data_IF_151147858788
#
_entry.id   IF_151147858788
#
_cell.length_a   1.000
_cell.length_b   1.000
_cell.length_c   1.000
_cell.angle_alpha   90.00
_cell.angle_beta   90.00
_cell.angle_gamma   90.00
#
_symmetry.space_group_name_H-M   'P 1'
#
loop_
_entity.id
_entity.type
_entity.pdbx_description
1 polymer ?
#
# COMPACT_ATOMS: atom_id res chain seq x y z
N UNK A 1 -0.88 -21.49 5.89
CA UNK A 1 -0.15 -20.16 6.27
C UNK A 1 1.12 -19.76 7.10
N UNK A 2 1.81 -18.72 6.46
CA UNK A 2 3.14 -18.88 7.81
C UNK A 2 3.02 -17.45 8.43
N UNK A 3 3.12 -17.87 10.50
CA UNK A 3 3.37 -16.88 11.33
C UNK A 3 4.34 -16.02 10.68
N UNK A 4 5.14 -15.93 10.15
CA UNK A 4 6.28 -15.01 9.13
C UNK A 4 5.93 -14.10 8.81
N UNK A 5 4.47 -14.08 7.56
CA UNK A 5 4.38 -13.31 6.90
C UNK A 5 3.44 -12.41 7.51
N UNK A 6 2.32 -12.88 8.57
CA UNK A 6 1.36 -11.87 9.56
C UNK A 6 2.48 -11.01 10.03
N UNK A 7 3.71 -11.61 10.95
CA UNK A 7 4.92 -10.61 11.46
C UNK A 7 5.59 -10.09 10.57
N UNK A 8 5.95 -10.12 9.71
CA UNK A 8 6.23 -9.37 8.47
C UNK A 8 5.55 -7.80 8.13
N UNK A 9 3.98 -8.73 8.02
CA UNK A 9 3.04 -7.43 7.71
C UNK A 9 3.00 -6.11 8.81
N UNK A 10 3.01 -6.94 10.22
CA UNK A 10 2.92 -6.20 11.51
C UNK A 10 3.71 -5.28 11.49
N UNK A 11 4.90 -5.74 11.23
CA UNK A 11 6.18 -4.76 11.03
C UNK A 11 6.15 -3.59 10.07
N UNK A 12 5.20 -3.69 8.97
CA UNK A 12 5.11 -2.72 8.16
C UNK A 12 4.06 -2.03 8.80
N UNK A 13 3.20 -2.69 9.33
CA UNK A 13 2.20 -1.36 10.09
C UNK A 13 2.49 -0.57 11.03
N UNK A 14 3.35 -1.48 12.25
CA UNK A 14 4.39 -0.68 12.98
C UNK A 14 5.35 0.60 12.44
N UNK A 15 5.63 0.31 11.62
CA UNK A 15 6.55 1.60 10.76
C UNK A 15 5.90 2.48 10.06
N UNK A 16 4.31 2.28 9.33
CA UNK A 16 3.41 3.18 9.23
C UNK A 16 3.04 4.12 9.91
N UNK A 17 2.96 3.44 11.10
CA UNK A 17 1.97 3.96 12.63
C UNK A 17 2.88 4.96 13.13
N UNK A 18 3.93 4.96 13.24
CA UNK A 18 5.10 5.60 13.46
C UNK A 18 5.72 6.54 12.72
N UNK A 19 6.03 6.84 11.61
CA UNK A 19 6.40 7.47 10.70
C UNK A 19 5.11 8.26 9.11
N UNK A 20 4.42 7.31 9.26
CA UNK A 20 3.03 7.90 8.45
C UNK A 20 3.98 7.93 6.99
N UNK A 21 3.30 8.81 6.27
CA UNK A 21 3.46 9.02 4.69
C UNK A 21 4.70 9.27 4.40
N UNK A 22 5.20 10.22 5.39
CA UNK A 22 6.59 10.74 5.13
C UNK A 22 8.05 9.80 5.19
N UNK A 23 7.59 8.91 5.83
CA UNK A 23 8.08 7.31 6.01
C UNK A 23 9.82 7.42 7.17
N UNK A 24 10.45 6.87 7.20
CA UNK A 24 11.30 7.17 8.58
C UNK A 24 13.01 7.49 8.11
N UNK A 25 13.15 7.80 6.24
CA UNK A 25 13.89 8.45 5.80
C UNK A 25 13.51 9.81 5.68
N UNK A 26 12.42 10.42 6.13
CA UNK A 26 12.39 11.74 6.46
C UNK A 26 12.91 12.44 7.92
N UNK A 27 12.29 11.68 8.76
CA UNK A 27 12.29 11.52 10.00
C UNK A 27 13.57 12.08 10.49
N UNK A 28 14.76 10.92 9.78
CA UNK A 28 16.13 10.76 9.81
C UNK A 28 16.81 12.11 9.03
N UNK A 29 16.14 12.50 7.85
CA UNK A 29 16.95 13.89 7.23
C UNK A 29 16.63 14.86 8.44
N UNK A 30 15.12 15.03 8.90
CA UNK A 30 14.87 16.01 9.71
C UNK A 30 15.46 15.97 11.25
N UNK A 31 16.12 14.88 11.57
CA UNK A 31 16.57 15.34 12.89
C UNK A 31 18.09 15.83 12.61
N UNK A 32 18.65 15.14 11.43
CA UNK A 32 20.27 15.54 11.19
C UNK A 32 19.85 17.24 10.86
N UNK A 33 19.08 17.99 10.29
CA UNK A 33 18.64 19.11 9.91
C UNK A 33 17.76 19.80 11.45
N UNK A 34 18.64 18.93 12.66
CA UNK A 34 18.04 20.07 14.04
C UNK A 34 17.02 19.98 14.33
N UNK A 35 15.92 19.54 13.69
CA UNK A 35 14.33 19.55 14.62
C UNK A 35 14.32 18.51 15.54
N UNK A 36 13.62 18.85 16.66
CA UNK A 36 13.71 17.94 17.57
C UNK A 36 12.49 16.85 17.46
N UNK A 37 12.28 15.46 17.84
CA UNK A 37 11.71 14.69 17.89
C UNK A 37 10.13 14.90 18.01
N UNK A 38 9.83 15.86 19.08
CA UNK A 38 8.07 16.49 19.34
C UNK A 38 7.62 17.44 18.27
N UNK A 39 8.90 18.35 17.13
CA UNK A 39 8.56 19.05 16.35
C UNK A 39 8.49 18.04 15.50
N UNK A 40 8.86 16.42 14.85
CA UNK A 40 8.71 15.95 13.89
C UNK A 40 7.22 14.81 14.08
N UNK A 41 7.29 14.58 15.26
CA UNK A 41 6.21 13.84 15.81
C UNK A 41 4.99 14.87 15.53
N UNK A 42 4.69 15.86 16.01
CA UNK A 42 3.77 17.05 15.77
C UNK A 42 3.65 17.39 14.21
N UNK A 43 4.57 17.05 13.47
CA UNK A 43 4.54 17.38 12.02
C UNK A 43 3.45 15.73 10.80
N UNK A 44 4.13 14.62 11.48
CA UNK A 44 3.43 13.46 10.71
C UNK A 44 2.27 13.18 11.61
N UNK A 45 1.87 12.93 13.06
CA UNK A 45 0.98 12.37 13.61
C UNK A 45 1.02 10.97 13.43
N UNK A 46 2.00 10.40 14.08
CA UNK A 46 1.70 8.97 14.71
C UNK A 46 0.47 8.44 14.92
N UNK A 47 0.28 7.03 14.67
CA UNK A 47 -0.81 6.27 14.90
C UNK A 47 -0.86 5.69 15.98
N UNK A 48 -2.00 5.71 16.56
CA UNK A 48 -2.13 4.13 18.11
C UNK A 48 -1.95 2.78 17.20
N UNK A 49 -1.41 2.10 17.48
CA UNK A 49 -1.75 0.50 17.05
C UNK A 49 -1.55 -0.44 17.95
N UNK A 50 -2.81 -0.82 17.78
CA UNK A 50 -3.20 -2.08 19.15
C UNK A 50 -3.67 -3.40 18.66
N UNK A 51 -3.11 -3.96 17.29
CA UNK A 51 -3.47 -5.13 16.25
C UNK A 51 -2.07 -5.91 16.41
N UNK A 52 -2.66 -7.23 16.24
CA UNK A 52 -1.23 -7.88 16.81
C UNK A 52 -1.35 -9.06 15.07
N UNK A 53 -0.10 -9.99 15.22
CA UNK A 53 -0.34 -10.89 13.92
C UNK A 53 -1.55 -11.66 13.54
N UNK A 54 -1.94 -12.32 14.42
CA UNK A 54 -3.53 -13.02 14.87
C UNK A 54 -4.12 -12.23 14.26
N UNK A 55 -4.61 -11.07 14.66
CA UNK A 55 -5.56 -10.19 14.41
C UNK A 55 -5.34 -10.01 12.72
N UNK A 56 -4.24 -9.90 11.92
CA UNK A 56 -3.82 -9.53 10.72
C UNK A 56 -4.20 -11.13 10.22
N UNK A 57 -4.17 -12.22 10.73
CA UNK A 57 -4.63 -13.66 9.93
C UNK A 57 -6.00 -13.48 9.68
N UNK A 58 -6.63 -13.26 11.17
CA UNK A 58 -8.22 -13.55 11.14
C UNK A 58 -8.70 -12.43 10.18
N UNK A 59 -8.22 -11.34 10.24
CA UNK A 59 -8.85 -10.28 9.22
C UNK A 59 -8.66 -10.78 7.55
N UNK A 60 -7.46 -11.10 7.06
CA UNK A 60 -6.92 -11.77 6.04
C UNK A 60 -7.53 -13.22 5.71
N UNK A 61 -8.52 -14.10 6.59
CA UNK A 61 -9.67 -15.47 6.24
C UNK A 61 -10.53 -15.02 6.19
N UNK A 62 -11.17 -13.82 6.97
CA UNK A 62 -12.47 -12.85 6.76
C UNK A 62 -13.08 -12.48 5.73
N UNK A 63 -11.66 -11.90 5.07
CA UNK A 63 -11.68 -11.57 3.83
C UNK A 63 -11.43 -12.29 2.55
N UNK A 64 -11.21 -13.21 2.93
CA UNK A 64 -11.25 -14.66 1.77
C UNK A 64 -10.21 -14.66 1.18
N UNK A 65 -8.80 -13.73 1.78
CA UNK A 65 -7.43 -14.31 1.18
C UNK A 65 -7.77 -12.54 -0.43
N UNK A 66 -8.60 -11.79 -0.62
CA UNK A 66 -8.74 -11.32 -0.92
C UNK A 66 -8.55 -9.45 -0.70
N UNK A 67 -7.62 -8.81 -1.71
CA UNK A 67 -7.97 -7.09 -1.26
C UNK A 67 -9.39 -6.53 -1.58
N UNK A 68 -9.46 -5.99 -0.25
CA UNK A 68 -10.65 -5.33 0.22
C UNK A 68 -11.13 -4.55 -1.52
N UNK A 69 -10.20 -3.46 -1.48
CA UNK A 69 -10.76 -2.74 -2.74
C UNK A 69 -11.17 -3.07 -3.95
N UNK A 70 -10.03 -4.20 -4.36
CA UNK A 70 -10.14 -4.89 -5.97
C UNK A 70 -10.24 -6.21 -5.60
N UNK A 71 -10.47 -6.92 -4.90
CA UNK A 71 -11.08 -8.20 -4.49
C UNK A 71 -9.94 -9.42 -5.36
N UNK A 72 -9.07 -8.86 -6.09
CA UNK A 72 -7.29 -9.61 -6.56
C UNK A 72 -7.38 -10.52 -5.53
N UNK A 73 -6.94 -11.82 -5.73
CA UNK A 73 -6.47 -12.87 -4.76
C UNK A 73 -4.76 -11.95 -4.20
N UNK A 74 -4.47 -12.08 -2.85
CA UNK A 74 -3.81 -11.93 -2.16
C UNK A 74 -2.41 -13.00 -2.05
N UNK A 75 -1.34 -12.46 -2.46
CA UNK A 75 0.11 -13.68 -2.13
C UNK A 75 0.62 -12.92 -1.12
N UNK A 76 1.16 -13.38 -0.21
CA UNK A 76 1.49 -12.93 0.82
C UNK A 76 3.19 -13.04 0.73
N UNK A 77 3.72 -13.93 -0.34
CA UNK A 77 5.17 -14.10 -0.32
C UNK A 77 5.70 -13.04 -1.37
N UNK A 78 4.55 -11.88 -1.70
CA UNK A 78 4.59 -10.81 -2.38
C UNK A 78 5.41 -9.85 -1.19
N UNK A 79 5.12 -9.99 0.11
CA UNK A 79 5.96 -9.41 1.52
C UNK A 79 7.12 -9.35 1.22
N UNK A 80 8.08 -10.49 0.54
CA UNK A 80 9.51 -10.25 0.37
C UNK A 80 9.78 -9.62 -1.24
N UNK A 81 8.97 -9.12 -1.85
CA UNK A 81 9.23 -8.80 -3.29
C UNK A 81 9.78 -7.34 -3.45
N UNK A 82 10.95 -6.69 -2.93
CA UNK A 82 11.03 -5.36 -3.33
C UNK A 82 10.26 -4.45 -3.99
N UNK A 83 9.37 -3.57 -3.38
CA UNK A 83 8.79 -2.74 -3.88
C UNK A 83 7.47 -2.86 -4.89
N UNK A 84 7.26 -4.45 -4.19
CA UNK A 84 6.17 -5.17 -5.20
C UNK A 84 4.99 -4.32 -4.81
N UNK A 85 4.00 -4.09 -5.85
CA UNK A 85 2.71 -2.93 -5.55
C UNK A 85 1.71 -3.96 -5.55
N UNK A 86 1.86 -5.64 -5.42
CA UNK A 86 1.06 -6.70 -4.69
C UNK A 86 1.05 -6.93 -3.83
N UNK A 87 2.40 -6.78 -3.54
CA UNK A 87 2.75 -6.91 -1.55
C UNK A 87 1.05 -6.70 -1.05
N UNK A 88 1.09 -7.31 0.15
CA UNK A 88 -0.23 -7.04 1.07
C UNK A 88 0.45 -5.64 1.93
N UNK A 89 -0.52 -4.80 2.07
CA UNK A 89 -0.47 -3.92 2.61
C UNK A 89 -1.92 -3.64 3.93
N UNK A 90 -1.75 -2.83 4.97
CA UNK A 90 -2.69 -2.08 6.07
C UNK A 90 -3.51 -1.63 5.62
N UNK A 91 -4.36 -1.18 5.31
CA UNK A 91 -4.79 0.41 5.37
C UNK A 91 -6.01 0.64 6.79
N UNK A 92 -6.33 2.08 6.73
CA UNK A 92 -7.37 2.18 7.57
C UNK A 92 -8.66 2.57 7.17
N UNK A 93 -9.63 2.27 7.51
CA UNK A 93 -10.83 3.00 6.68
C UNK A 93 -10.98 4.48 7.30
N UNK A 94 -11.09 4.52 8.06
CA UNK A 94 -10.86 6.00 8.72
C UNK A 94 -9.43 6.60 9.01
N UNK A 95 -9.12 7.55 8.41
CA UNK A 95 -7.91 7.44 8.38
C UNK A 95 -7.68 9.01 9.52
N UNK A 96 -8.59 9.26 9.90
CA UNK A 96 -8.67 10.40 11.74
C UNK A 96 -8.37 9.46 12.63
N UNK A 97 -8.17 7.83 12.35
CA UNK A 97 -8.41 6.40 13.84
C UNK A 97 -6.70 6.22 13.66
N UNK A 98 -6.63 5.06 14.48
CA UNK A 98 -5.34 4.27 14.38
C UNK A 98 -5.81 3.08 13.90
N UNK A 99 -4.96 2.59 13.97
CA UNK A 99 -4.84 0.85 13.87
C UNK A 99 -5.79 -0.25 14.90
N UNK A 100 -6.72 -0.22 14.74
CA UNK A 100 -8.02 -1.22 15.89
C UNK A 100 -8.07 -1.88 14.87
N UNK A 101 -9.02 -3.22 15.46
CA UNK A 101 -9.37 -4.15 14.67
C UNK A 101 -10.55 -3.87 13.73
N UNK A 102 -11.48 -2.67 14.37
CA UNK A 102 -12.56 -2.40 13.54
C UNK A 102 -12.44 -1.69 12.64
N UNK A 103 -10.87 -0.83 12.28
CA UNK A 103 -10.88 0.13 11.35
C UNK A 103 -9.75 -0.34 10.29
N UNK A 104 -9.42 -1.55 10.08
CA UNK A 104 -8.30 -1.61 8.94
C UNK A 104 -8.45 -2.52 8.41
N UNK A 105 -8.66 -2.61 7.24
CA UNK A 105 -8.09 -3.56 5.98
C UNK A 105 -7.16 -4.05 5.16
N UNK A 106 -7.04 -5.45 4.78
CA UNK A 106 -5.98 -5.70 4.06
C UNK A 106 -6.12 -5.99 2.09
N UNK A 107 -5.94 -4.93 1.95
CA UNK A 107 -5.28 -4.85 0.72
C UNK A 107 -3.95 -4.57 -0.54
N UNK A 108 -3.75 -4.65 -1.54
CA UNK A 108 -2.34 -4.59 -2.45
C UNK A 108 -1.84 -3.61 -2.44
N UNK A 109 -0.70 -3.19 -1.88
CA UNK A 109 0.08 -1.57 -1.88
C UNK A 109 -0.77 -0.72 -3.09
N UNK A 110 -0.64 -1.20 -4.42
CA UNK A 110 -1.36 -0.48 -5.52
C UNK A 110 -2.54 0.15 -5.05
N UNK A 111 -3.38 -0.89 -3.76
CA UNK A 111 -5.14 -0.70 -3.85
C UNK A 111 -4.87 0.57 -2.76
N UNK A 112 -4.12 0.75 -2.07
CA UNK A 112 -3.92 1.47 -0.70
C UNK A 112 -3.38 3.05 -1.30
N UNK A 113 -2.45 3.18 -1.75
CA UNK A 113 -1.76 3.76 -2.45
C UNK A 113 -2.62 4.59 -4.10
N UNK A 114 -3.39 3.87 -4.43
CA UNK A 114 -4.15 4.23 -5.51
C UNK A 114 -5.53 4.76 -5.03
N UNK A 115 -6.28 4.96 -4.21
CA UNK A 115 -7.35 4.48 -2.89
C UNK A 115 -7.17 6.10 -2.49
N UNK A 116 -5.61 6.29 -1.65
CA UNK A 116 -5.22 7.14 -0.80
C UNK A 116 -5.10 8.96 -1.83
N UNK A 117 -4.89 8.46 -3.26
CA UNK A 117 -4.50 9.60 -4.11
C UNK A 117 -5.80 9.68 -4.54
N UNK A 118 -6.95 8.64 -4.83
CA UNK A 118 -8.30 9.18 -5.43
C UNK A 118 -9.25 9.47 -4.82
N UNK A 119 -9.12 8.87 -3.17
CA UNK A 119 -10.24 8.93 -2.54
C UNK A 119 -11.21 9.36 -3.07
N UNK A 120 -12.17 8.25 -3.61
CA UNK A 120 -13.27 8.26 -4.24
C UNK A 120 -13.95 6.97 -4.02
N UNK A 121 -15.06 7.10 -4.07
CA UNK A 121 -15.68 5.74 -3.88
C UNK A 121 -16.04 4.94 -4.92
N UNK A 122 -15.68 5.34 -6.15
CA UNK A 122 -15.87 4.35 -7.34
C UNK A 122 -14.38 4.20 -8.07
N UNK A 123 -13.43 3.85 -7.09
CA UNK A 123 -12.34 3.58 -7.40
C UNK A 123 -11.90 2.39 -8.19
N UNK A 124 -12.73 1.48 -7.74
CA UNK A 124 -13.24 0.14 -8.36
C UNK A 124 -13.60 -0.08 -9.50
N UNK A 125 -14.60 0.91 -9.87
CA UNK A 125 -15.51 0.55 -11.39
C UNK A 125 -15.05 1.79 -12.32
N UNK A 126 -14.16 2.66 -11.80
CA UNK A 126 -13.00 3.47 -12.25
C UNK A 126 -12.34 2.90 -13.37
N UNK A 127 -11.30 2.03 -12.39
CA UNK A 127 -10.40 1.10 -12.67
C UNK A 127 -10.73 0.16 -13.87
N UNK A 128 -11.43 -0.24 -13.42
CA UNK A 128 -11.96 -1.38 -14.42
C UNK A 128 -12.60 -0.74 -15.84
N UNK A 129 -13.92 0.30 -15.67
CA UNK A 129 -13.56 1.00 -17.12
C UNK A 129 -12.27 1.69 -17.85
N UNK A 130 -11.28 2.18 -17.33
CA UNK A 130 -10.58 2.31 -18.16
C UNK A 130 -9.82 0.99 -18.50
N UNK A 131 -9.70 0.06 -17.55
CA UNK A 131 -8.89 -1.23 -18.44
C UNK A 131 -10.17 -2.17 -19.15
N UNK A 132 -11.15 -1.61 -19.14
CA UNK A 132 -12.23 -2.67 -20.51
C UNK A 132 -11.94 -1.29 -21.78
N UNK A 133 -12.02 0.14 -21.57
CA UNK A 133 -12.11 1.02 -22.81
C UNK A 133 -10.17 1.41 -23.50
N UNK A 134 -9.57 0.58 -22.51
CA UNK A 134 -8.00 1.36 -22.92
C UNK A 134 -7.50 0.96 -24.49
N UNK A 135 -7.42 2.00 -24.99
CA UNK A 135 -7.05 2.10 -26.17
C UNK A 135 -5.64 1.25 -26.21
N UNK A 136 -5.45 0.06 -27.46
CA UNK A 136 -4.04 -0.74 -27.59
C UNK A 136 -3.26 0.52 -28.49
N UNK A 137 -3.15 1.43 -28.39
CA UNK A 137 -2.14 2.36 -29.18
C UNK A 137 -0.50 2.30 -28.96
N UNK A 138 -0.13 1.81 -27.77
CA UNK A 138 1.26 1.77 -27.17
C UNK A 138 1.78 1.20 -27.96
N UNK A 139 1.66 0.35 -28.07
CA UNK A 139 2.14 -1.19 -28.18
C UNK A 139 2.40 -0.52 -30.18
N UNK A 140 1.15 0.03 -30.94
CA UNK A 140 1.81 0.07 -32.50
C UNK A 140 2.47 1.35 -32.79
N UNK A 141 2.23 2.47 -32.14
CA UNK A 141 2.72 3.87 -31.99
C UNK A 141 4.33 3.63 -31.76
N UNK A 142 4.45 2.72 -30.35
CA UNK A 142 6.42 2.39 -30.13
C UNK A 142 7.19 1.80 -31.18
N UNK A 143 6.28 0.48 -31.78
CA UNK A 143 6.97 -0.18 -33.00
C UNK A 143 7.21 0.40 -33.63
N UNK A 144 6.68 2.01 -34.67
CA UNK A 144 7.09 2.73 -35.32
C UNK A 144 7.93 3.91 -35.37
N UNK A 145 8.27 3.87 -33.77
CA UNK A 145 9.16 4.82 -33.86
C UNK A 145 10.69 4.23 -33.51
N UNK A 146 11.66 4.66 -34.47
CA UNK A 146 13.29 3.68 -34.43
C UNK A 146 13.77 4.43 -33.27
N UNK A 147 13.35 5.83 -32.79
CA UNK A 147 14.41 6.50 -31.53
C UNK A 147 13.56 5.93 -30.17
N UNK A 148 12.67 5.21 -30.08
CA UNK A 148 11.73 4.43 -28.94
C UNK A 148 11.60 3.25 -29.02
N UNK A 149 12.16 2.74 -29.81
CA UNK A 149 11.73 0.92 -30.40
C UNK A 149 12.01 -0.23 -28.92
N UNK A 150 11.04 -0.91 -28.90
CA UNK A 150 10.82 -1.44 -27.35
C UNK A 150 12.41 -2.35 -27.15
N UNK A 151 12.65 -2.60 -28.04
CA UNK A 151 14.06 -3.47 -28.54
C UNK A 151 15.20 -2.99 -26.91
N UNK A 152 15.05 -2.09 -25.80
CA UNK A 152 15.31 -1.53 -24.74
C UNK A 152 14.61 -1.16 -23.73
N UNK A 153 13.36 -2.36 -23.76
CA UNK A 153 12.46 -2.57 -22.36
C UNK A 153 12.24 -4.21 -22.42
N UNK A 154 13.14 -5.48 -22.43
CA UNK A 154 13.04 -6.67 -22.51
C UNK A 154 14.29 -7.44 -22.40
#
# INVERSE_FOLDING_TARGET
MSKKHFKKLLKNVDFSANYGAAGGRTFTLLRDAGYTENQISNKFNGHDNSISWEDLRDIFEFQNRLCYYLSWKIDLDELYVPYSPFAPSVDRIDNSKGYDLDNIVICTRFANLGMSAYNHPNFRERLQYEMDNRENIFVERYKKQPKFGLDNFL
#
